data_IF_429487259041
#
_entry.id   IF_429487259041
#
_cell.length_a   1.000
_cell.length_b   1.000
_cell.length_c   1.000
_cell.angle_alpha   90.00
_cell.angle_beta   90.00
_cell.angle_gamma   90.00
#
_symmetry.space_group_name_H-M   'P 1'
#
loop_
_entity.id
_entity.type
_entity.pdbx_description
1 polymer ?
#
# COMPACT_ATOMS: atom_id res chain seq x y z
N UNK A 1 -8.40 42.88 16.80
CA UNK A 1 -7.28 42.57 16.45
C UNK A 1 -7.42 41.03 15.76
N UNK A 2 -7.68 41.27 14.29
CA UNK A 2 -7.15 40.09 13.24
C UNK A 2 -6.06 39.45 13.55
N UNK A 3 -6.14 38.41 13.98
CA UNK A 3 -4.74 37.29 13.93
C UNK A 3 -5.00 36.31 13.01
N UNK A 4 -4.38 37.05 11.42
CA UNK A 4 -3.44 36.42 10.74
C UNK A 4 -2.69 35.53 10.93
N UNK A 5 -3.19 34.17 11.04
CA UNK A 5 -2.05 33.44 10.48
C UNK A 5 -1.50 33.28 10.14
N UNK A 6 0.13 33.59 9.72
CA UNK A 6 0.56 33.87 8.61
C UNK A 6 0.60 31.93 8.01
N UNK A 7 -0.11 31.66 7.00
CA UNK A 7 0.68 29.65 6.90
C UNK A 7 1.52 30.21 5.94
N UNK A 8 2.49 30.09 7.35
CA UNK A 8 3.94 29.78 6.70
C UNK A 8 3.72 28.29 5.77
N UNK A 9 4.26 28.16 4.63
CA UNK A 9 3.79 26.84 3.73
C UNK A 9 5.21 25.80 4.95
N UNK A 10 4.10 25.00 5.87
CA UNK A 10 4.85 23.79 6.41
C UNK A 10 4.03 22.94 6.00
N UNK A 11 5.62 22.12 5.42
CA UNK A 11 5.35 21.00 5.27
C UNK A 11 4.62 19.59 6.06
N UNK A 12 3.36 19.13 5.95
CA UNK A 12 2.93 18.28 7.10
C UNK A 12 4.03 16.59 7.08
N UNK A 13 3.92 16.45 8.69
CA UNK A 13 5.39 15.78 8.83
C UNK A 13 4.20 14.41 8.67
N UNK A 14 4.62 13.14 7.44
CA UNK A 14 4.84 12.11 7.14
C UNK A 14 5.25 11.02 8.21
N UNK A 15 4.51 9.93 8.45
CA UNK A 15 4.98 8.46 9.01
C UNK A 15 4.55 7.65 8.24
N UNK A 16 5.20 6.47 7.94
CA UNK A 16 4.96 5.43 7.12
C UNK A 16 5.32 3.72 8.43
N UNK A 17 4.45 3.27 8.64
CA UNK A 17 4.91 1.86 9.09
C UNK A 17 4.91 0.47 8.18
N UNK A 18 6.06 -0.18 7.72
CA UNK A 18 5.40 -1.41 7.24
C UNK A 18 5.53 -2.62 7.72
N UNK A 19 6.28 -2.52 9.18
CA UNK A 19 5.68 -3.59 10.24
C UNK A 19 6.43 -2.93 11.39
N UNK A 20 6.75 -3.86 12.80
CA UNK A 20 6.93 -3.78 13.80
C UNK A 20 8.80 -3.04 13.75
N UNK A 21 9.40 -3.61 12.57
CA UNK A 21 10.64 -3.25 12.63
C UNK A 21 10.92 -2.40 11.47
N UNK A 22 9.94 -2.35 10.17
CA UNK A 22 10.34 -0.98 9.59
C UNK A 22 8.80 0.18 9.37
N UNK A 23 10.20 1.14 10.42
CA UNK A 23 9.71 2.24 10.64
C UNK A 23 9.93 3.65 10.26
N UNK A 24 9.37 4.53 9.28
CA UNK A 24 10.48 5.58 8.96
C UNK A 24 9.29 6.82 8.91
N UNK A 25 9.86 8.18 8.68
CA UNK A 25 9.18 9.21 8.65
C UNK A 25 10.40 10.44 8.66
N UNK A 26 9.19 11.20 8.60
CA UNK A 26 9.95 12.80 8.08
C UNK A 26 9.10 14.14 8.70
N UNK A 27 9.93 15.02 9.11
CA UNK A 27 9.60 15.68 10.05
C UNK A 27 9.49 17.50 8.82
N UNK A 28 8.26 18.41 9.70
CA UNK A 28 8.57 19.74 9.39
C UNK A 28 9.82 20.68 8.64
N UNK A 29 10.87 19.96 8.78
CA UNK A 29 12.50 20.18 8.87
C UNK A 29 12.99 19.43 7.48
N UNK A 30 12.05 18.33 6.77
CA UNK A 30 12.31 17.45 5.71
C UNK A 30 13.04 16.33 6.03
N UNK A 31 13.76 16.30 7.38
CA UNK A 31 14.45 15.48 8.01
C UNK A 31 13.95 13.78 8.71
N UNK A 32 15.01 12.94 7.50
CA UNK A 32 14.62 11.82 7.45
C UNK A 32 14.84 11.22 8.62
N UNK A 33 14.16 10.15 9.39
CA UNK A 33 14.27 8.98 10.25
C UNK A 33 13.86 8.03 9.79
N UNK A 34 14.52 7.12 10.56
CA UNK A 34 14.41 5.26 10.39
C UNK A 34 14.06 5.24 12.04
N UNK A 35 13.93 3.98 12.34
CA UNK A 35 13.33 3.40 13.68
C UNK A 35 14.82 2.20 13.96
N UNK A 36 15.46 2.54 14.77
CA UNK A 36 16.42 1.17 14.53
C UNK A 36 16.36 0.75 16.06
N UNK A 37 16.54 -1.10 16.08
CA UNK A 37 16.35 -1.43 16.96
C UNK A 37 15.02 -1.98 17.97
N UNK A 38 13.86 -1.83 16.65
CA UNK A 38 13.40 -3.18 17.03
C UNK A 38 12.05 -2.77 17.65
N UNK A 39 10.51 -3.13 17.48
CA UNK A 39 9.30 -3.09 18.24
C UNK A 39 8.57 -2.03 18.71
N UNK A 40 7.65 -1.30 18.08
CA UNK A 40 7.15 0.09 18.86
C UNK A 40 6.85 -0.31 20.08
N UNK A 41 7.22 -1.49 21.10
CA UNK A 41 7.09 -1.92 22.27
C UNK A 41 8.44 -1.23 23.18
N UNK A 42 9.37 -1.69 22.41
CA UNK A 42 10.40 -1.87 23.48
C UNK A 42 11.65 0.05 23.06
N UNK A 43 10.64 1.21 23.12
CA UNK A 43 11.02 2.46 22.94
C UNK A 43 12.98 2.14 22.06
N UNK A 44 12.52 1.76 20.80
CA UNK A 44 13.05 1.99 19.83
C UNK A 44 13.92 3.15 19.47
N UNK A 45 14.84 3.55 19.34
CA UNK A 45 15.18 4.91 18.82
C UNK A 45 15.59 4.89 17.17
N UNK A 46 15.14 6.72 17.08
CA UNK A 46 15.07 7.20 16.05
C UNK A 46 16.86 7.25 15.64
N UNK A 47 16.98 7.04 14.32
CA UNK A 47 18.70 7.42 13.92
C UNK A 47 17.79 8.44 12.74
N UNK A 48 18.72 9.57 12.77
CA UNK A 48 18.65 10.59 11.37
C UNK A 48 18.90 9.66 10.36
N UNK A 49 18.68 9.44 9.09
CA UNK A 49 18.91 9.51 7.47
C UNK A 49 19.11 10.29 6.94
N UNK A 50 21.02 10.71 6.19
CA UNK A 50 20.99 11.30 5.19
C UNK A 50 19.98 12.45 4.02
N UNK A 51 19.80 13.28 3.57
CA UNK A 51 18.88 13.74 3.11
C UNK A 51 17.92 14.12 3.49
N UNK A 52 16.84 15.19 2.38
CA UNK A 52 15.59 15.97 2.85
C UNK A 52 14.22 15.18 1.52
N UNK A 53 13.33 14.53 2.96
CA UNK A 53 12.38 14.44 1.92
C UNK A 53 10.83 15.29 2.80
N UNK A 54 9.96 14.99 1.73
CA UNK A 54 8.64 15.44 2.42
C UNK A 54 7.79 14.31 2.37
N UNK A 55 7.63 13.23 1.78
CA UNK A 55 6.96 12.12 2.14
C UNK A 55 7.93 10.73 1.80
N UNK A 56 7.43 9.81 2.64
CA UNK A 56 8.15 8.79 2.54
C UNK A 56 7.34 7.38 2.88
N UNK A 57 7.53 6.63 2.40
CA UNK A 57 6.60 5.22 2.31
C UNK A 57 7.65 3.57 2.34
N UNK A 58 7.48 2.79 3.48
CA UNK A 58 8.31 1.43 3.55
C UNK A 58 7.22 -0.05 3.25
N UNK A 59 7.40 -0.45 2.96
CA UNK A 59 6.73 -1.80 3.05
C UNK A 59 7.21 -2.68 3.88
N UNK A 60 6.92 -3.51 4.44
CA UNK A 60 7.06 -4.82 4.81
C UNK A 60 7.98 -5.82 4.54
N UNK A 61 7.98 -5.69 3.61
CA UNK A 61 9.97 -6.31 2.91
C UNK A 61 10.72 -5.30 2.78
N UNK A 62 10.56 -4.59 3.52
CA UNK A 62 11.99 -3.20 3.70
C UNK A 62 12.21 -2.24 2.16
N UNK A 63 11.26 -2.38 1.56
CA UNK A 63 11.13 -1.69 0.28
C UNK A 63 10.88 0.00 0.83
N UNK A 64 11.85 0.91 0.67
CA UNK A 64 11.17 2.11 1.09
C UNK A 64 11.88 3.08 -0.42
N UNK A 65 10.60 3.81 -0.37
CA UNK A 65 10.37 5.34 -1.38
C UNK A 65 10.20 6.72 -1.03
N UNK A 66 10.71 7.73 -1.43
CA UNK A 66 9.98 9.15 -0.67
C UNK A 66 9.85 10.04 -1.92
N UNK A 67 9.88 11.40 -1.47
CA UNK A 67 9.46 12.06 -2.70
C UNK A 67 10.42 13.41 -1.96
N UNK A 68 10.96 14.50 -2.62
CA UNK A 68 11.48 15.64 -1.93
C UNK A 68 10.74 16.73 -1.80
N UNK A 69 11.02 18.34 -1.33
CA UNK A 69 10.14 19.58 -1.91
C UNK A 69 9.99 19.26 -2.93
N UNK A 70 11.24 18.90 -4.37
CA UNK A 70 11.46 19.62 -5.46
C UNK A 70 10.44 18.41 -6.30
N UNK A 71 9.32 17.31 -5.39
CA UNK A 71 9.10 16.66 -6.22
C UNK A 71 9.79 15.26 -6.66
N UNK A 72 11.34 15.42 -6.49
CA UNK A 72 11.95 14.57 -7.02
C UNK A 72 12.13 12.88 -6.27
N UNK A 73 11.87 12.07 -6.95
CA UNK A 73 11.70 10.66 -6.18
C UNK A 73 12.74 9.84 -6.29
N UNK A 74 13.19 9.34 -5.03
CA UNK A 74 14.12 8.45 -4.36
C UNK A 74 13.75 6.88 -4.07
N UNK A 75 14.54 6.25 -4.06
CA UNK A 75 14.36 4.90 -3.88
C UNK A 75 15.79 4.94 -2.80
N UNK A 76 15.16 3.76 -1.50
CA UNK A 76 16.51 3.76 -0.48
C UNK A 76 16.78 2.40 -1.25
N UNK A 77 18.46 2.32 -1.54
CA UNK A 77 19.51 1.20 -1.67
C UNK A 77 20.03 0.63 -0.38
N UNK A 78 19.31 0.74 1.11
CA UNK A 78 20.26 0.50 2.28
C UNK A 78 21.46 1.19 2.85
N UNK A 79 21.66 1.76 2.06
CA UNK A 79 23.07 3.04 2.57
C UNK A 79 22.81 3.80 1.98
N UNK A 80 22.34 4.71 0.87
CA UNK A 80 21.89 5.68 0.15
C UNK A 80 20.56 5.70 -0.32
N UNK A 81 20.10 7.17 -0.60
CA UNK A 81 19.22 7.40 -1.69
C UNK A 81 19.64 7.72 -3.43
N UNK A 82 18.81 6.45 -3.84
CA UNK A 82 18.74 6.45 -5.32
C UNK A 82 17.77 7.35 -6.09
N UNK A 83 18.08 8.38 -6.94
CA UNK A 83 17.13 9.04 -7.51
C UNK A 83 16.78 8.37 -8.62
N UNK A 84 15.17 8.59 -8.62
CA UNK A 84 14.34 7.86 -9.87
C UNK A 84 13.60 8.67 -10.52
N UNK A 85 14.17 8.69 -11.82
CA UNK A 85 12.97 9.91 -12.60
C UNK A 85 11.89 9.94 -12.41
N UNK A 86 11.38 10.63 -12.57
CA UNK A 86 10.06 11.56 -12.48
C UNK A 86 9.62 12.52 -11.37
N UNK A 87 8.25 12.85 -11.51
CA UNK A 87 8.09 13.94 -10.35
C UNK A 87 6.43 13.10 -9.73
N UNK A 88 6.50 13.59 -8.56
CA UNK A 88 5.59 12.84 -7.37
C UNK A 88 5.52 14.10 -6.26
N UNK A 89 4.78 14.35 -5.90
CA UNK A 89 4.69 14.97 -4.41
C UNK A 89 4.06 14.09 -3.19
N UNK A 90 3.29 12.97 -3.55
CA UNK A 90 3.01 11.86 -2.37
C UNK A 90 3.27 10.54 -2.90
N UNK A 91 3.63 9.43 -2.19
CA UNK A 91 4.11 8.27 -2.86
C UNK A 91 4.13 7.15 -2.07
N UNK A 92 3.79 5.70 -2.24
CA UNK A 92 2.90 4.47 -1.43
C UNK A 92 3.40 3.83 -1.93
N UNK A 93 3.91 2.76 -0.94
CA UNK A 93 4.61 1.48 -1.07
C UNK A 93 4.13 0.37 -0.13
N UNK A 94 3.32 -0.81 -1.00
CA UNK A 94 3.01 -1.90 -0.28
C UNK A 94 4.28 -3.22 -0.39
N UNK A 95 4.34 -2.97 -1.56
CA UNK A 95 6.19 -4.15 -1.82
C UNK A 95 6.85 -3.48 -2.96
N UNK A 96 7.92 -4.24 -2.96
CA UNK A 96 9.07 -4.07 -4.17
C UNK A 96 8.35 -3.86 -5.41
N UNK A 97 7.23 -4.28 -5.95
CA UNK A 97 6.44 -4.33 -7.13
C UNK A 97 4.72 -3.39 -7.26
N UNK A 98 4.74 -3.17 -5.89
CA UNK A 98 3.23 -2.21 -5.87
C UNK A 98 3.35 -0.70 -5.26
N UNK A 99 4.16 0.24 -5.90
CA UNK A 99 4.64 1.39 -5.96
C UNK A 99 3.23 2.17 -6.35
N UNK A 100 2.75 3.48 -5.85
CA UNK A 100 1.92 4.18 -6.50
C UNK A 100 1.71 5.40 -5.86
N UNK A 101 1.93 6.20 -6.65
CA UNK A 101 2.07 8.45 -5.76
C UNK A 101 0.61 9.26 -6.88
N UNK A 102 1.40 10.15 -6.46
CA UNK A 102 0.52 11.44 -7.37
C UNK A 102 1.45 12.67 -7.23
N UNK A 103 1.16 13.41 -8.43
CA UNK A 103 1.91 14.58 -9.13
C UNK A 103 1.49 15.71 -8.18
N UNK A 104 1.84 17.06 -8.60
CA UNK A 104 1.41 18.18 -8.38
C UNK A 104 -0.17 18.16 -9.17
N UNK A 105 -0.26 18.14 -10.32
CA UNK A 105 -1.48 17.76 -11.04
C UNK A 105 -2.32 16.77 -10.89
N UNK A 106 -1.95 16.60 -9.93
CA UNK A 106 -3.36 15.35 -9.11
C UNK A 106 -3.26 14.00 -9.87
N UNK A 107 -2.24 13.67 -10.76
CA UNK A 107 -2.19 12.44 -11.72
C UNK A 107 -1.77 11.51 -10.84
N UNK A 108 -2.53 9.98 -11.08
CA UNK A 108 -2.02 9.07 -10.32
C UNK A 108 -1.10 8.39 -11.36
N UNK A 109 0.42 7.62 -10.72
CA UNK A 109 1.28 6.95 -11.78
C UNK A 109 1.13 5.54 -10.50
N UNK A 110 1.63 4.60 -11.50
CA UNK A 110 2.32 3.24 -10.91
C UNK A 110 3.86 2.80 -11.11
N UNK A 111 4.85 2.45 -10.50
CA UNK A 111 5.80 1.79 -10.99
C UNK A 111 5.68 0.49 -11.14
N UNK A 112 6.10 -0.05 -12.58
CA UNK A 112 6.21 -0.98 -13.34
C UNK A 112 7.64 -1.69 -13.97
N UNK A 113 8.10 -2.19 -14.32
CA UNK A 113 9.32 -2.56 -14.60
C UNK A 113 10.55 -1.75 -14.96
N UNK A 114 10.68 -0.59 -14.07
CA UNK A 114 11.57 0.79 -13.88
C UNK A 114 10.89 2.03 -14.48
N UNK A 115 9.79 1.92 -14.95
CA UNK A 115 9.10 2.54 -14.78
C UNK A 115 8.15 3.16 -14.55
N UNK A 116 7.32 4.61 -14.40
CA UNK A 116 6.10 5.45 -14.67
C UNK A 116 4.90 4.89 -15.28
N UNK A 117 4.23 4.32 -15.24
CA UNK A 117 2.86 4.31 -16.37
C UNK A 117 1.39 4.99 -15.39
N UNK A 118 1.21 5.92 -16.24
CA UNK A 118 0.07 6.66 -15.67
C UNK A 118 -1.10 5.73 -15.38
N UNK A 119 -1.97 6.05 -14.52
CA UNK A 119 -3.46 5.46 -14.45
C UNK A 119 -4.51 6.67 -14.28
N UNK A 120 -5.15 6.48 -15.01
CA UNK A 120 -6.79 7.22 -15.31
C UNK A 120 -7.15 7.43 -13.83
N UNK A 121 -7.49 8.80 -14.01
CA UNK A 121 -7.77 9.15 -12.45
C UNK A 121 -7.14 10.97 -12.09
N UNK A 122 -8.09 11.36 -10.73
CA UNK A 122 -6.84 12.60 -10.73
C UNK A 122 -7.14 12.57 -9.08
N UNK A 123 -6.04 12.16 -8.50
CA UNK A 123 -6.48 12.29 -6.59
C UNK A 123 -5.20 12.97 -6.21
N UNK A 124 -5.42 13.57 -4.94
CA UNK A 124 -5.07 13.93 -4.08
C UNK A 124 -3.77 13.10 -3.36
N UNK A 125 -3.95 12.00 -2.98
CA UNK A 125 -3.49 11.03 -2.41
C UNK A 125 -3.75 9.92 -2.55
N UNK A 126 -2.57 8.68 -2.62
CA UNK A 126 -3.41 7.61 -2.96
C UNK A 126 -2.49 6.38 -1.69
N UNK A 127 -3.10 5.67 -1.56
CA UNK A 127 -2.52 4.39 -1.24
C UNK A 127 -3.14 2.86 -1.83
N UNK A 128 -2.07 2.04 -1.93
CA UNK A 128 -2.23 0.55 -2.90
C UNK A 128 -2.14 -0.44 -1.58
N UNK A 129 -3.01 -1.66 -1.74
CA UNK A 129 -2.87 -3.00 -0.49
C UNK A 129 -2.06 -3.79 -1.29
N UNK A 130 -2.00 -5.14 -0.22
CA UNK A 130 -0.53 -6.56 -0.59
C UNK A 130 -1.37 -6.77 -1.93
N UNK A 131 -2.60 -6.86 -2.27
CA UNK A 131 -3.19 -7.31 -2.76
C UNK A 131 -3.46 -6.49 -4.42
N UNK A 132 -3.05 -5.20 -4.21
CA UNK A 132 -2.82 -4.52 -5.83
C UNK A 132 -4.15 -3.94 -5.98
N UNK A 133 -5.04 -3.57 -4.69
CA UNK A 133 -6.22 -2.52 -4.91
C UNK A 133 -6.20 -0.86 -4.30
N UNK A 134 -6.25 -0.25 -5.42
CA UNK A 134 -5.41 1.18 -5.29
C UNK A 134 -7.07 1.91 -4.42
N UNK A 135 -6.87 2.65 -3.42
CA UNK A 135 -7.34 3.48 -2.45
C UNK A 135 -7.48 5.07 -3.03
N UNK A 136 -7.74 6.22 -2.98
CA UNK A 136 -7.49 6.94 -2.75
C UNK A 136 -8.49 8.66 -2.61
N UNK A 137 -7.90 9.48 -2.48
CA UNK A 137 -9.34 10.53 -2.46
C UNK A 137 -8.38 11.55 -3.33
N UNK A 138 -9.41 12.42 -3.83
CA UNK A 138 -9.53 13.81 -4.57
C UNK A 138 -9.64 14.85 -4.04
N UNK A 139 -9.66 15.60 -5.03
CA UNK A 139 -9.21 17.42 -4.59
C UNK A 139 -10.71 17.86 -3.59
N UNK A 140 -11.44 17.54 -4.12
CA UNK A 140 -13.10 17.58 -3.75
C UNK A 140 -13.29 16.33 -2.01
N UNK A 141 -12.17 15.96 -1.93
CA UNK A 141 -12.69 14.67 -0.82
C UNK A 141 -13.39 13.57 -1.16
N UNK A 142 -13.73 13.31 -1.67
CA UNK A 142 -14.37 12.30 -3.04
C UNK A 142 -13.34 11.16 -2.33
N UNK A 143 -13.31 10.04 -2.06
CA UNK A 143 -12.68 8.49 -1.63
C UNK A 143 -13.26 7.86 -2.82
N UNK A 144 -12.14 6.84 -3.64
CA UNK A 144 -12.59 6.07 -4.59
C UNK A 144 -11.56 5.14 -4.28
N UNK A 145 -12.15 3.67 -5.14
CA UNK A 145 -11.55 2.53 -4.80
C UNK A 145 -10.95 2.19 -6.41
N UNK A 146 -10.14 1.38 -6.50
CA UNK A 146 -9.84 0.82 -8.15
C UNK A 146 -10.12 -0.32 -8.10
N UNK A 147 -10.92 -1.28 -8.84
CA UNK A 147 -11.07 -2.39 -8.92
C UNK A 147 -9.68 -3.47 -9.89
N UNK A 148 -9.55 -2.83 -10.58
CA UNK A 148 -8.34 -3.24 -11.72
C UNK A 148 -7.17 -3.74 -10.52
N UNK A 149 -7.42 -5.14 -10.72
CA UNK A 149 -6.12 -6.04 -9.77
C UNK A 149 -4.71 -5.22 -10.43
N UNK A 150 -3.87 -4.46 -9.42
CA UNK A 150 -2.66 -3.84 -10.40
C UNK A 150 -1.59 -4.61 -10.21
N UNK A 151 -1.66 -5.89 -10.21
CA UNK A 151 -0.29 -6.77 -9.32
C UNK A 151 0.47 -7.48 -11.51
N UNK A 152 -0.48 -7.21 -12.13
CA UNK A 152 0.07 -7.35 -13.32
C UNK A 152 0.34 -6.46 -14.33
N UNK A 153 1.16 -6.16 -15.35
CA UNK A 153 1.41 -5.47 -16.18
C UNK A 153 -0.05 -6.25 -17.38
N UNK A 154 -0.33 -4.98 -17.38
CA UNK A 154 -1.75 -4.69 -18.47
C UNK A 154 -1.91 -5.88 -19.43
N UNK A 155 -2.55 -6.82 -18.98
CA UNK A 155 -3.40 -7.51 -20.04
C UNK A 155 -4.92 -8.19 -19.84
N UNK A 156 -5.57 -6.65 -19.90
CA UNK A 156 -6.64 -6.97 -20.27
C UNK A 156 -7.26 -7.74 -21.57
N UNK A 157 -6.90 -9.23 -21.48
CA UNK A 157 -7.35 -9.66 -22.88
C UNK A 157 -8.74 -9.78 -22.57
N UNK A 158 -9.68 -8.69 -23.06
CA UNK A 158 -10.38 -9.17 -23.56
C UNK A 158 -10.76 -9.78 -24.45
N UNK A 159 -11.22 -11.21 -24.29
CA UNK A 159 -11.41 -12.83 -24.80
C UNK A 159 -13.31 -12.20 -25.51
N UNK A 160 -13.31 -11.83 -26.98
CA UNK A 160 -13.79 -11.81 -28.04
C UNK A 160 -14.14 -13.39 -28.18
N UNK A 161 -15.05 -13.68 -27.91
CA UNK A 161 -15.61 -14.95 -28.30
C UNK A 161 -16.50 -15.17 -29.47
N UNK A 162 -15.40 -15.02 -30.91
CA UNK A 162 -16.21 -15.48 -31.82
C UNK A 162 -16.24 -16.77 -31.84
N UNK A 163 -16.97 -17.40 -31.85
CA UNK A 163 -16.99 -18.77 -32.11
C UNK A 163 -16.55 -19.26 -33.52
N UNK A 164 -14.96 -19.88 -33.39
CA UNK A 164 -14.68 -20.76 -34.36
C UNK A 164 -14.86 -21.93 -34.72
N UNK A 165 -15.50 -22.43 -35.74
CA UNK A 165 -15.75 -23.45 -35.91
C UNK A 165 -14.44 -24.54 -36.63
N UNK A 166 -13.40 -25.08 -35.65
CA UNK A 166 -12.34 -25.77 -36.17
C UNK A 166 -12.50 -27.12 -35.48
N UNK A 167 -12.51 -28.15 -35.66
CA UNK A 167 -12.30 -29.61 -35.46
C UNK A 167 -10.82 -30.00 -35.32
N UNK A 168 -10.09 -29.09 -35.20
CA UNK A 168 -8.57 -29.68 -34.95
C UNK A 168 -7.75 -29.15 -33.46
N UNK A 169 -8.48 -28.44 -32.72
CA UNK A 169 -7.70 -28.27 -31.52
C UNK A 169 -8.02 -29.10 -30.38
N UNK A 170 -7.32 -30.24 -30.38
CA UNK A 170 -7.08 -30.87 -28.60
C UNK A 170 -6.75 -29.78 -27.78
N UNK A 171 -7.77 -29.54 -26.67
CA UNK A 171 -8.05 -29.19 -25.73
C UNK A 171 -7.03 -29.84 -24.35
N UNK A 172 -5.78 -29.09 -24.04
CA UNK A 172 -5.25 -29.25 -23.03
C UNK A 172 -4.49 -28.36 -22.53
N UNK A 173 -5.55 -27.41 -21.76
CA UNK A 173 -4.86 -26.78 -20.61
C UNK A 173 -5.99 -26.53 -19.22
N UNK A 174 -6.36 -27.50 -18.59
CA UNK A 174 -7.35 -27.59 -18.01
C UNK A 174 -6.55 -26.87 -16.82
N UNK A 175 -5.48 -25.91 -16.15
CA UNK A 175 -5.33 -25.96 -14.60
C UNK A 175 -6.33 -25.84 -13.51
N UNK A 176 -6.77 -26.96 -12.92
CA UNK A 176 -7.43 -27.49 -11.75
C UNK A 176 -6.48 -27.25 -10.85
N UNK A 177 -6.54 -26.05 -10.75
CA UNK A 177 -5.21 -25.40 -9.12
C UNK A 177 -6.21 -24.80 -8.19
N UNK A 178 -6.27 -26.37 -7.89
CA UNK A 178 -6.94 -26.53 -6.09
C UNK A 178 -7.11 -24.86 -5.30
N UNK A 179 -8.35 -24.55 -5.01
CA UNK A 179 -8.74 -23.62 -4.08
C UNK A 179 -9.24 -24.41 -2.93
N UNK A 180 -8.44 -25.42 -2.48
CA UNK A 180 -8.18 -25.79 -0.75
C UNK A 180 -7.32 -25.26 0.04
N UNK A 181 -6.78 -23.94 -0.01
CA UNK A 181 -6.15 -23.23 0.63
C UNK A 181 -7.37 -22.07 2.17
N UNK A 182 -8.06 -21.22 0.87
CA UNK A 182 -9.18 -20.78 2.00
C UNK A 182 -10.62 -21.40 2.31
N UNK A 183 -11.22 -22.49 1.75
CA UNK A 183 -11.88 -23.16 2.07
C UNK A 183 -11.63 -24.10 3.40
N UNK A 184 -10.08 -24.37 3.49
CA UNK A 184 -10.38 -25.12 5.14
C UNK A 184 -9.93 -24.19 6.34
N UNK A 185 -9.33 -23.05 5.75
CA UNK A 185 -9.73 -21.55 6.54
C UNK A 185 -10.87 -21.61 7.11
N UNK A 186 -11.25 -21.12 6.58
CA UNK A 186 -13.03 -20.93 6.69
C UNK A 186 -14.04 -21.75 7.85
N UNK A 187 -13.65 -23.41 7.36
CA UNK A 187 -14.10 -24.34 8.12
C UNK A 187 -13.58 -24.11 9.57
N UNK A 188 -12.09 -23.99 9.39
CA UNK A 188 -11.60 -24.20 10.84
C UNK A 188 -12.19 -23.14 12.06
N UNK A 189 -12.41 -21.31 11.22
CA UNK A 189 -12.94 -20.47 11.88
C UNK A 189 -14.20 -20.33 12.35
N UNK A 190 -15.22 -20.80 11.48
CA UNK A 190 -16.54 -21.82 11.98
C UNK A 190 -16.73 -22.51 12.88
N UNK A 191 -16.04 -23.31 12.98
CA UNK A 191 -15.85 -24.83 14.12
C UNK A 191 -15.25 -24.15 15.14
N UNK A 192 -14.51 -23.36 15.32
CA UNK A 192 -13.83 -22.44 16.39
C UNK A 192 -14.93 -21.89 17.16
N UNK A 193 -15.82 -20.60 16.16
CA UNK A 193 -16.77 -20.12 16.59
C UNK A 193 -17.81 -21.10 17.22
N UNK A 194 -18.16 -22.08 16.98
CA UNK A 194 -19.51 -22.69 17.00
C UNK A 194 -19.13 -23.35 18.43
N UNK A 195 -17.82 -23.88 18.74
CA UNK A 195 -16.96 -24.22 20.10
C UNK A 195 -17.32 -22.97 21.21
N UNK A 196 -16.52 -22.05 20.92
CA UNK A 196 -16.68 -21.26 21.27
C UNK A 196 -18.07 -20.65 22.06
N UNK A 197 -18.81 -20.65 21.56
CA UNK A 197 -19.91 -20.26 21.76
C UNK A 197 -21.06 -21.34 22.34
N UNK A 198 -20.91 -22.43 22.57
CA UNK A 198 -21.26 -23.63 23.09
C UNK A 198 -20.59 -23.65 23.98
N UNK A 199 -19.43 -23.55 24.80
CA UNK A 199 -18.58 -23.48 25.89
C UNK A 199 -19.01 -22.16 27.05
N UNK A 200 -19.46 -20.68 26.24
CA UNK A 200 -20.09 -19.67 26.71
C UNK A 200 -21.53 -19.86 27.56
N UNK A 201 -22.59 -20.85 26.57
CA UNK A 201 -23.73 -21.33 26.85
C UNK A 201 -23.72 -22.18 27.93
N UNK A 202 -23.08 -23.10 28.10
CA UNK A 202 -22.73 -24.00 29.49
C UNK A 202 -22.66 -23.16 30.74
N UNK A 203 -21.58 -22.12 30.64
CA UNK A 203 -21.04 -21.42 31.71
C UNK A 203 -22.17 -20.54 32.28
N UNK A 204 -23.51 -20.23 31.53
CA UNK A 204 -24.39 -19.21 32.23
C UNK A 204 -25.26 -19.80 32.84
N UNK A 205 -25.06 -21.10 33.32
CA UNK A 205 -26.44 -21.58 34.57
C UNK A 205 -26.08 -21.49 35.53
N UNK A 206 -25.48 -20.26 36.77
CA UNK A 206 -25.17 -20.93 37.70
C UNK A 206 -26.50 -19.95 38.36
N UNK A 207 -27.15 -21.30 39.01
CA UNK A 207 -28.49 -20.68 39.44
C UNK A 207 -28.10 -20.44 40.97
N UNK A 208 -28.07 -19.17 41.50
CA UNK A 208 -27.89 -18.58 42.76
C UNK A 208 -29.37 -19.20 43.65
N UNK A 209 -29.40 -20.19 44.56
CA UNK A 209 -30.15 -21.02 44.86
C UNK A 209 -30.14 -19.68 46.31
#
# INVERSE_FOLDING_TARGET
MNNNYILTTTYRPSWRIGDETHVWGVNNLTNIYLRVNGDINTNGLWAQVAGSLIDVSVASDGTVWGVNSNHDIYRWAGYNWEQINGKLKQIYVSSRELIVGVNDNNQVFQYVNGAWGQLDGSLVYVAISIDGILWGIDASNGIYTRQDNLITPHSSSSLSTTPSNDPSQSNSNIIIGLAVGLGLLILIFITAIVIIVRHYKKASVLRIV
#
